data_IF_378520063372
#
_entry.id   IF_378520063372
#
_cell.length_a   1.000
_cell.length_b   1.000
_cell.length_c   1.000
_cell.angle_alpha   90.00
_cell.angle_beta   90.00
_cell.angle_gamma   90.00
#
_symmetry.space_group_name_H-M   'P 1'
#
loop_
_entity.id
_entity.type
_entity.pdbx_description
1 polymer ?
#
# COMPACT_ATOMS: atom_id res chain seq x y z
N UNK A 1 3.36 -7.44 69.85
CA UNK A 1 3.90 -8.12 68.73
C UNK A 1 2.85 -8.24 67.52
N UNK A 2 1.69 -8.94 68.37
CA UNK A 2 0.72 -9.93 67.07
C UNK A 2 0.39 -8.39 66.23
N UNK A 3 -0.36 -7.00 66.92
CA UNK A 3 -0.65 -5.98 66.04
C UNK A 3 0.67 -5.33 65.04
N UNK A 4 1.93 -5.48 65.65
CA UNK A 4 2.71 -4.93 64.54
C UNK A 4 3.07 -5.71 63.31
N UNK A 5 2.93 -7.28 63.64
CA UNK A 5 2.85 -8.12 62.32
C UNK A 5 1.73 -8.48 61.38
N UNK A 6 0.41 -7.82 62.11
CA UNK A 6 -1.10 -7.64 61.37
C UNK A 6 -0.95 -6.26 60.06
N UNK A 7 -0.08 -5.32 60.75
CA UNK A 7 0.12 -3.84 59.94
C UNK A 7 1.21 -3.98 59.00
N UNK A 8 2.01 -4.85 59.28
CA UNK A 8 3.53 -5.04 58.21
C UNK A 8 2.75 -5.95 57.05
N UNK A 9 1.97 -7.04 56.96
CA UNK A 9 1.32 -7.73 56.33
C UNK A 9 0.00 -7.14 55.22
N UNK A 10 -0.73 -6.23 56.19
CA UNK A 10 -1.41 -5.38 55.10
C UNK A 10 -0.80 -3.88 54.15
N UNK A 11 0.29 -3.71 54.93
CA UNK A 11 0.80 -2.80 54.09
C UNK A 11 1.96 -3.71 52.83
N UNK A 12 2.48 -4.47 52.98
CA UNK A 12 3.18 -5.57 52.08
C UNK A 12 1.52 -5.88 50.78
N UNK A 13 0.75 -6.27 51.24
CA UNK A 13 -0.60 -6.59 50.18
C UNK A 13 -1.10 -5.39 49.92
N UNK A 14 -1.20 -4.66 50.58
CA UNK A 14 -1.22 -2.89 50.09
C UNK A 14 -0.55 -2.54 48.57
N UNK A 15 0.82 -2.89 48.96
CA UNK A 15 2.19 -2.64 47.66
C UNK A 15 2.04 -3.70 46.58
N UNK A 16 1.43 -4.65 47.04
CA UNK A 16 1.30 -5.56 45.64
C UNK A 16 0.14 -5.56 45.33
N UNK A 17 -0.68 -5.07 45.45
CA UNK A 17 -2.21 -4.19 44.54
C UNK A 17 -1.58 -3.32 43.68
N UNK A 18 -0.86 -2.22 44.23
CA UNK A 18 -0.46 -0.81 43.44
C UNK A 18 0.38 -1.17 42.24
N UNK A 19 1.09 -2.40 42.37
CA UNK A 19 1.98 -3.10 41.05
C UNK A 19 0.87 -3.55 40.06
N UNK A 20 -0.52 -2.96 40.15
CA UNK A 20 -0.88 -3.36 38.72
C UNK A 20 -1.79 -2.34 38.29
N UNK A 21 -1.00 -1.36 37.73
CA UNK A 21 -1.30 -0.39 37.07
C UNK A 21 -2.29 -0.58 35.73
N UNK A 22 -3.33 -0.69 35.82
CA UNK A 22 -4.35 -0.90 34.38
C UNK A 22 -3.65 -0.31 33.34
N UNK A 23 -2.60 -0.82 32.94
CA UNK A 23 -2.34 -0.61 31.53
C UNK A 23 -3.48 0.48 30.53
N UNK A 24 -3.46 1.06 30.36
CA UNK A 24 -4.91 2.27 29.81
C UNK A 24 -4.90 1.28 28.44
N UNK A 25 -5.92 0.45 28.24
CA UNK A 25 -6.49 0.15 27.09
C UNK A 25 -6.34 1.17 26.27
N UNK A 26 -5.12 0.82 24.45
CA UNK A 26 -5.46 2.12 23.90
C UNK A 26 -6.17 1.28 22.24
N UNK A 27 -6.96 1.63 21.60
CA UNK A 27 -7.34 1.36 20.80
C UNK A 27 -6.94 1.96 19.29
N UNK A 28 -6.60 1.32 18.22
CA UNK A 28 -6.17 2.11 17.34
C UNK A 28 -7.04 1.76 16.13
N UNK A 29 -7.07 2.76 15.08
CA UNK A 29 -7.82 2.61 13.99
C UNK A 29 -6.86 2.61 12.41
N UNK A 30 -7.31 1.28 11.72
CA UNK A 30 -6.17 0.95 10.98
C UNK A 30 -7.18 0.95 9.41
N UNK A 31 -6.58 1.96 8.70
CA UNK A 31 -7.42 2.51 7.87
C UNK A 31 -6.83 1.94 6.38
N UNK A 32 -7.42 1.22 5.41
CA UNK A 32 -6.74 0.62 4.20
C UNK A 32 -7.81 1.03 2.72
N UNK A 33 -8.08 0.78 1.83
CA UNK A 33 -8.44 1.64 0.24
C UNK A 33 -9.43 -0.52 -0.13
N UNK A 34 -8.80 -1.52 0.09
CA UNK A 34 -8.96 -2.87 -0.24
C UNK A 34 -9.95 -3.17 0.70
N UNK A 35 -11.14 -3.92 -0.01
CA UNK A 35 -11.91 -4.38 0.82
C UNK A 35 -11.51 -5.74 1.90
N UNK A 36 -12.78 -6.44 2.77
CA UNK A 36 -12.87 -7.26 3.12
C UNK A 36 -12.16 -8.56 2.36
N UNK A 37 -11.50 -9.24 2.84
CA UNK A 37 -11.06 -11.13 2.06
C UNK A 37 -9.94 -10.20 1.13
N UNK A 38 -9.68 -9.22 0.92
CA UNK A 38 -7.99 -8.63 0.03
C UNK A 38 -7.20 -9.03 1.27
N UNK A 39 -5.99 -9.11 -0.35
CA UNK A 39 -4.56 -10.12 0.70
C UNK A 39 -4.12 -8.53 1.92
N UNK A 40 -4.51 -7.60 1.38
CA UNK A 40 -4.23 -6.27 2.12
C UNK A 40 -5.11 -6.38 3.12
N UNK A 41 -6.35 -6.74 3.25
CA UNK A 41 -6.72 -6.59 4.78
C UNK A 41 -6.82 -7.67 5.20
N UNK A 42 -6.85 -9.05 5.04
CA UNK A 42 -5.94 -9.86 5.38
C UNK A 42 -4.51 -9.93 6.05
N UNK A 43 -3.59 -9.03 5.32
CA UNK A 43 -2.35 -8.50 6.00
C UNK A 43 -3.09 -7.57 7.59
N UNK A 44 -3.50 -6.45 7.52
CA UNK A 44 -3.85 -5.80 8.37
C UNK A 44 -4.51 -6.18 9.73
N UNK A 45 -5.73 -8.04 8.97
CA UNK A 45 -5.75 -8.35 10.40
C UNK A 45 -4.70 -8.96 11.12
N UNK A 46 -4.13 -9.73 10.19
CA UNK A 46 -2.85 -10.11 11.16
C UNK A 46 -2.16 -9.08 11.86
N UNK A 47 -1.68 -7.68 11.31
CA UNK A 47 -0.90 -6.62 12.34
C UNK A 47 -2.07 -6.57 13.56
N UNK A 48 -3.23 -6.47 13.61
CA UNK A 48 -3.96 -6.39 14.80
C UNK A 48 -3.69 -7.04 15.83
N UNK A 49 -4.05 -8.75 15.64
CA UNK A 49 -4.19 -9.82 15.88
C UNK A 49 -2.31 -9.98 16.99
N UNK A 50 -1.34 -9.57 15.66
CA UNK A 50 0.03 -9.87 16.45
C UNK A 50 0.35 -8.51 17.46
N UNK A 51 -0.27 -7.11 17.08
CA UNK A 51 -0.46 -6.09 17.85
C UNK A 51 -1.07 -6.37 19.44
N UNK A 52 -2.12 -7.45 19.68
CA UNK A 52 -3.00 -7.57 20.70
C UNK A 52 -2.08 -8.53 21.41
N UNK A 53 -1.41 -10.06 20.93
CA UNK A 53 -1.02 -11.01 21.10
C UNK A 53 0.39 -10.24 22.07
N UNK A 54 1.26 -9.47 21.35
CA UNK A 54 2.71 -8.78 21.28
C UNK A 54 2.65 -8.17 22.92
N UNK A 55 1.28 -7.18 22.90
CA UNK A 55 0.56 -6.04 23.83
C UNK A 55 0.13 -7.07 24.97
N UNK A 56 -0.05 -7.94 25.31
CA UNK A 56 -1.22 -8.89 26.08
C UNK A 56 -2.23 -8.25 25.95
N UNK A 57 -2.89 -7.82 24.97
CA UNK A 57 -4.37 -7.16 24.95
C UNK A 57 -4.34 -5.59 24.98
N UNK A 58 -3.39 -4.96 25.49
CA UNK A 58 -2.87 -3.49 26.01
C UNK A 58 -3.54 -2.69 24.85
N UNK A 59 -2.97 -3.09 23.57
CA UNK A 59 -3.34 -2.53 22.17
C UNK A 59 -4.39 -2.62 21.39
N UNK A 60 -5.77 -2.52 21.08
CA UNK A 60 -6.26 -3.17 19.92
C UNK A 60 -6.23 -2.30 18.90
N UNK A 61 -6.45 -3.09 17.53
CA UNK A 61 -6.50 -2.17 16.06
C UNK A 61 -7.22 -3.01 15.94
N UNK A 62 -8.45 -1.56 15.10
CA UNK A 62 -9.82 -2.20 14.32
C UNK A 62 -9.30 -1.70 12.99
N UNK A 63 -9.67 -2.52 12.10
CA UNK A 63 -9.56 -2.43 11.08
C UNK A 63 -10.75 -2.00 10.08
N UNK A 64 -10.74 -1.11 9.32
CA UNK A 64 -11.34 -0.11 8.37
C UNK A 64 -10.99 -0.34 6.99
N UNK A 65 -11.42 -1.29 6.15
CA UNK A 65 -11.28 -1.72 5.33
C UNK A 65 -12.07 -1.43 4.09
N UNK A 66 -11.74 -1.27 2.90
CA UNK A 66 -12.78 -0.43 1.41
C UNK A 66 -12.72 0.84 1.69
N UNK A 67 -12.23 1.71 2.20
CA UNK A 67 -12.23 3.01 2.12
C UNK A 67 -13.35 3.52 3.23
N UNK A 68 -13.54 2.92 3.89
CA UNK A 68 -14.72 3.61 4.73
C UNK A 68 -14.29 4.93 5.61
N UNK A 69 -13.28 4.80 6.01
CA UNK A 69 -12.04 6.23 6.25
C UNK A 69 -12.09 7.42 5.51
N UNK A 70 -12.71 6.89 3.95
CA UNK A 70 -12.63 8.16 3.27
C UNK A 70 -10.91 7.82 2.71
N UNK A 71 -10.52 8.73 0.91
CA UNK A 71 -9.41 8.66 0.35
C UNK A 71 -8.38 8.37 0.95
N UNK A 72 -7.67 8.07 0.77
CA UNK A 72 -5.71 8.14 1.30
C UNK A 72 -5.02 9.43 0.97
N UNK A 73 -5.38 10.42 0.59
CA UNK A 73 -5.25 11.85 0.70
C UNK A 73 -5.67 12.20 2.24
N UNK A 74 -6.69 12.33 2.58
CA UNK A 74 -7.66 12.44 3.48
C UNK A 74 -6.88 11.52 4.72
N UNK A 75 -6.71 10.31 4.41
CA UNK A 75 -6.35 9.78 5.54
C UNK A 75 -5.16 9.77 5.88
N UNK A 76 -4.41 10.42 5.08
CA UNK A 76 -2.66 11.09 5.60
C UNK A 76 -2.88 11.91 6.39
N UNK A 77 -3.55 13.06 6.06
CA UNK A 77 -4.25 14.15 7.02
C UNK A 77 -4.47 13.39 8.32
N UNK A 78 -5.13 12.55 8.26
CA UNK A 78 -6.30 12.24 9.73
C UNK A 78 -5.01 11.63 10.36
N UNK A 79 -3.92 10.90 9.62
CA UNK A 79 -2.79 9.99 10.54
C UNK A 79 -1.47 11.40 10.96
N UNK A 80 -1.54 11.97 10.15
CA UNK A 80 -0.75 13.30 10.97
C UNK A 80 -1.55 14.14 12.08
N UNK A 81 -2.67 14.34 12.15
CA UNK A 81 -3.42 14.68 13.12
C UNK A 81 -3.47 14.33 14.12
N UNK A 82 -3.06 12.44 14.25
CA UNK A 82 -3.35 11.36 15.06
C UNK A 82 -4.93 10.74 15.41
N UNK A 83 -5.87 10.93 14.31
CA UNK A 83 -7.38 10.48 14.68
C UNK A 83 -7.33 9.45 14.18
N UNK A 84 -6.28 9.02 12.89
CA UNK A 84 -6.27 7.76 12.62
C UNK A 84 -4.87 6.96 12.99
N UNK A 85 -5.05 5.98 13.22
CA UNK A 85 -3.17 5.80 13.97
C UNK A 85 -2.32 4.79 12.75
N UNK A 86 -2.67 3.88 12.14
CA UNK A 86 -2.46 3.07 11.40
C UNK A 86 -2.81 3.28 9.74
N UNK A 87 -2.42 3.83 8.68
CA UNK A 87 -2.90 3.32 7.12
C UNK A 87 -1.83 2.12 6.37
N UNK A 88 -2.71 2.14 5.68
CA UNK A 88 -1.87 0.68 4.71
C UNK A 88 -2.22 1.05 3.36
N UNK A 89 -1.35 1.67 2.29
CA UNK A 89 -1.72 2.65 0.76
C UNK A 89 -0.56 2.85 0.19
N UNK A 90 -1.19 2.78 -0.60
CA UNK A 90 -0.06 2.88 -2.37
C UNK A 90 0.82 3.69 -1.71
N UNK A 91 2.44 3.27 -1.62
CA UNK A 91 3.66 4.27 -1.43
C UNK A 91 4.00 5.55 -2.11
N UNK A 92 3.49 5.48 -3.85
CA UNK A 92 3.61 6.87 -4.22
C UNK A 92 2.68 7.89 -4.32
N UNK A 93 1.58 7.48 -2.96
CA UNK A 93 0.60 8.16 -2.63
C UNK A 93 1.68 9.10 -1.72
N UNK A 94 2.93 8.73 -0.66
CA UNK A 94 3.50 9.54 0.04
C UNK A 94 4.48 10.65 -0.90
N UNK A 95 4.32 10.62 -2.37
CA UNK A 95 4.82 11.42 -3.45
C UNK A 95 4.36 13.38 -2.68
N UNK A 96 2.83 13.36 -2.03
CA UNK A 96 2.51 14.43 -1.83
C UNK A 96 3.53 15.38 -0.42
N UNK A 97 4.21 14.13 0.40
CA UNK A 97 4.43 14.71 1.67
C UNK A 97 6.07 14.67 1.04
N UNK A 98 6.94 13.83 0.75
CA UNK A 98 8.01 13.59 0.20
C UNK A 98 8.26 13.10 -1.11
N UNK A 99 8.32 13.40 -2.10
CA UNK A 99 9.01 13.57 -3.62
C UNK A 99 9.27 12.37 -4.35
N UNK A 100 10.49 12.09 -3.37
CA UNK A 100 11.15 10.97 -3.75
C UNK A 100 10.35 9.56 -3.53
N UNK A 101 8.93 9.33 -3.12
CA UNK A 101 8.24 8.49 -3.03
C UNK A 101 7.78 8.08 -4.41
N UNK A 102 7.74 9.21 -5.12
CA UNK A 102 7.21 8.63 -6.51
C UNK A 102 8.15 8.28 -7.90
N UNK A 103 8.91 7.65 -6.96
CA UNK A 103 10.06 6.38 -7.65
C UNK A 103 9.27 4.98 -7.54
N UNK A 104 8.44 5.22 -6.18
CA UNK A 104 7.59 3.47 -6.54
C UNK A 104 6.54 3.56 -7.64
N UNK A 105 5.79 4.69 -8.20
CA UNK A 105 5.17 4.67 -9.32
C UNK A 105 5.55 4.78 -10.86
N UNK A 106 7.22 4.78 -10.71
CA UNK A 106 7.40 4.50 -12.64
C UNK A 106 7.53 3.26 -13.16
N UNK A 107 6.74 3.49 -14.25
CA UNK A 107 6.55 2.38 -14.91
C UNK A 107 7.96 1.42 -15.25
N UNK A 108 7.62 0.14 -15.19
CA UNK A 108 8.74 -0.86 -15.36
C UNK A 108 9.90 -0.99 -14.33
N UNK A 109 9.83 -0.25 -13.14
CA UNK A 109 10.54 -0.54 -12.10
C UNK A 109 11.47 -1.07 -11.69
N UNK A 110 10.70 -2.50 -11.41
CA UNK A 110 11.20 -3.76 -11.08
C UNK A 110 10.58 -4.55 -11.93
N UNK A 111 11.66 -5.83 -12.18
CA UNK A 111 11.57 -6.29 -13.04
C UNK A 111 10.70 -7.88 -12.70
N UNK A 112 10.10 -7.58 -11.22
CA UNK A 112 9.65 -8.69 -10.65
C UNK A 112 9.81 -9.08 -8.55
N UNK A 113 8.81 -9.41 -8.14
CA UNK A 113 8.27 -9.30 -7.08
C UNK A 113 9.68 -9.36 -6.03
N UNK A 114 10.38 -10.45 -6.45
CA UNK A 114 12.02 -10.47 -5.40
C UNK A 114 12.89 -9.14 -5.51
N UNK A 115 13.54 -8.80 -6.48
CA UNK A 115 13.78 -7.64 -6.88
C UNK A 115 12.98 -6.35 -6.09
N UNK A 116 12.01 -5.83 -6.10
CA UNK A 116 10.86 -4.82 -5.14
C UNK A 116 10.95 -5.41 -3.91
N UNK A 117 11.28 -6.43 -3.51
CA UNK A 117 11.28 -6.75 -1.64
C UNK A 117 12.73 -6.39 -1.15
N UNK A 118 13.86 -6.86 -2.21
CA UNK A 118 15.12 -6.62 -1.67
C UNK A 118 15.39 -5.26 -1.78
N UNK A 119 14.75 -4.23 -2.36
CA UNK A 119 14.70 -2.52 -2.35
C UNK A 119 13.81 -2.20 -1.09
N UNK A 120 12.48 -2.44 -1.42
CA UNK A 120 11.49 -1.94 -0.19
C UNK A 120 12.28 -2.33 0.95
N UNK A 121 12.63 -3.38 1.45
CA UNK A 121 12.59 -3.90 2.52
C UNK A 121 14.79 -3.65 2.77
N UNK A 122 15.20 -3.34 2.36
CA UNK A 122 16.54 -2.97 2.11
C UNK A 122 17.18 -1.70 3.05
N UNK A 123 18.39 -1.35 2.38
CA UNK A 123 18.44 0.62 3.30
C UNK A 123 17.88 1.11 2.33
N UNK A 124 17.47 1.33 1.05
CA UNK A 124 16.98 2.46 0.43
C UNK A 124 15.33 2.06 0.50
N UNK A 125 14.71 1.33 1.05
CA UNK A 125 13.23 1.95 1.44
C UNK A 125 13.25 2.02 2.77
N UNK A 126 14.32 1.76 3.76
CA UNK A 126 14.21 1.80 5.08
C UNK A 126 14.43 3.61 5.36
N UNK A 127 15.48 3.74 4.20
CA UNK A 127 15.63 5.61 4.64
C UNK A 127 14.38 5.93 4.42
N UNK A 128 14.15 5.77 2.80
CA UNK A 128 12.49 6.42 2.51
C UNK A 128 11.66 6.45 3.56
N UNK A 129 11.16 5.48 3.94
CA UNK A 129 10.42 5.32 5.48
C UNK A 129 10.80 6.29 6.41
N UNK A 130 12.01 6.86 6.87
CA UNK A 130 12.98 6.95 7.87
C UNK A 130 12.62 8.63 7.97
N UNK A 131 12.37 9.42 6.35
CA UNK A 131 12.56 10.36 6.24
C UNK A 131 10.70 11.20 6.06
N UNK A 132 9.75 10.38 6.37
CA UNK A 132 8.68 10.34 6.75
C UNK A 132 8.29 11.00 7.93
N UNK A 133 9.50 10.44 9.45
CA UNK A 133 9.34 11.41 10.37
C UNK A 133 9.12 12.94 10.82
N UNK A 134 10.26 13.86 9.49
CA UNK A 134 9.79 15.02 9.56
C UNK A 134 8.31 15.66 9.07
N UNK A 135 7.22 14.91 8.32
CA UNK A 135 6.09 14.92 7.86
C UNK A 135 5.17 14.61 8.90
N UNK A 136 5.60 13.68 10.43
CA UNK A 136 4.46 13.45 11.25
C UNK A 136 4.02 12.12 11.29
N UNK A 137 5.13 11.49 10.29
CA UNK A 137 4.27 9.97 9.91
C UNK A 137 5.83 9.19 10.39
N UNK A 138 5.57 7.98 10.68
CA UNK A 138 6.33 6.53 10.65
C UNK A 138 6.23 5.34 9.75
N UNK A 139 7.33 5.03 8.97
CA UNK A 139 7.35 3.77 8.09
C UNK A 139 7.44 2.97 9.15
N UNK A 140 6.70 1.76 8.99
CA UNK A 140 6.67 0.44 9.79
C UNK A 140 6.99 -0.46 9.12
N UNK A 141 6.37 -0.86 8.01
CA UNK A 141 6.80 -1.79 6.77
C UNK A 141 6.35 -1.65 5.55
N UNK A 142 7.04 -2.23 4.35
CA UNK A 142 6.59 -2.40 3.41
C UNK A 142 5.31 -3.58 2.46
N UNK A 143 4.30 -3.47 2.45
CA UNK A 143 3.37 -4.58 1.74
C UNK A 143 3.53 -4.43 0.33
N UNK A 144 2.66 -5.86 -0.47
CA UNK A 144 2.37 -6.03 -1.87
C UNK A 144 1.16 -5.71 -2.15
N UNK A 145 0.67 -4.87 -3.02
CA UNK A 145 -0.21 -4.83 -4.11
C UNK A 145 -0.04 -5.45 -5.17
N UNK A 146 1.22 -5.54 -5.68
CA UNK A 146 1.16 -6.70 -6.83
C UNK A 146 1.32 -5.64 -8.36
N UNK A 147 1.77 -5.92 -9.64
CA UNK A 147 1.60 -5.43 -11.04
C UNK A 147 0.66 -4.67 -11.30
N UNK A 148 0.42 -3.90 -11.97
CA UNK A 148 -0.56 -3.40 -12.60
C UNK A 148 -0.59 -3.56 -13.60
N UNK A 149 -2.57 -3.93 -14.41
CA UNK A 149 -2.95 -4.10 -15.39
C UNK A 149 -3.70 -3.12 -15.68
N UNK A 150 -4.25 -3.25 -16.95
CA UNK A 150 -5.41 -2.20 -17.48
C UNK A 150 -6.11 -2.47 -17.89
N UNK A 151 -7.60 -1.96 -17.36
CA UNK A 151 -8.98 -3.11 -17.69
C UNK A 151 -9.63 -1.48 -18.32
N UNK A 152 -10.85 -1.47 -19.29
CA UNK A 152 -11.48 -0.90 -20.04
C UNK A 152 -12.62 -1.37 -20.39
N UNK A 153 -13.85 -0.57 -20.75
CA UNK A 153 -15.13 -1.19 -21.18
C UNK A 153 -15.44 -0.97 -22.74
N UNK A 154 -14.41 -0.60 -23.62
CA UNK A 154 -14.44 -0.44 -24.41
C UNK A 154 -13.97 -1.01 -25.63
N UNK A 155 -12.58 -1.49 -26.07
CA UNK A 155 -11.99 -2.64 -26.46
C UNK A 155 -11.36 -3.24 -25.86
N UNK A 156 -10.45 -4.54 -26.94
CA UNK A 156 -9.28 -4.87 -26.16
C UNK A 156 -8.29 -4.39 -26.64
N UNK A 157 -7.25 -4.10 -26.03
CA UNK A 157 -5.76 -3.60 -25.73
C UNK A 157 -4.94 -4.73 -26.39
N UNK A 158 -5.16 -4.86 -27.69
CA UNK A 158 -3.74 -5.37 -28.29
C UNK A 158 -2.70 -5.12 -28.55
N UNK A 159 -2.34 -4.04 -28.97
CA UNK A 159 -1.62 -3.11 -29.70
C UNK A 159 -1.41 -1.63 -27.99
N UNK A 160 -0.32 -1.07 -27.92
CA UNK A 160 0.13 0.04 -26.95
C UNK A 160 -0.76 1.24 -27.71
N UNK A 161 -0.90 1.50 -29.12
CA UNK A 161 -1.80 2.35 -29.57
C UNK A 161 -3.58 2.29 -29.58
N UNK A 162 -3.99 1.02 -28.90
CA UNK A 162 -5.21 0.58 -28.73
C UNK A 162 -5.98 1.47 -27.47
N UNK A 163 -4.50 2.09 -26.49
CA UNK A 163 -4.76 2.48 -25.01
C UNK A 163 -4.85 4.56 -25.48
N UNK A 164 -5.01 4.58 -26.83
CA UNK A 164 -5.50 5.94 -27.10
C UNK A 164 -6.65 6.36 -26.95
N UNK A 165 -6.97 7.84 -26.72
CA UNK A 165 -8.52 8.33 -26.29
C UNK A 165 -9.13 7.51 -25.23
N UNK A 166 -8.88 6.34 -24.60
CA UNK A 166 -8.92 5.97 -23.38
C UNK A 166 -9.08 7.14 -22.19
N UNK A 167 -10.43 7.38 -21.75
CA UNK A 167 -10.47 7.91 -19.73
C UNK A 167 -9.95 6.92 -19.49
N UNK A 168 -8.82 6.97 -18.83
CA UNK A 168 -8.17 6.15 -17.45
C UNK A 168 -8.60 6.87 -16.33
N UNK A 169 -8.80 6.09 -14.89
CA UNK A 169 -8.79 7.14 -14.19
C UNK A 169 -7.25 5.78 -13.30
N UNK A 170 -6.56 6.84 -12.74
CA UNK A 170 -5.05 6.91 -12.75
C UNK A 170 -5.14 7.20 -10.67
N UNK A 171 -4.56 6.35 -9.86
CA UNK A 171 -4.06 7.14 -8.68
C UNK A 171 -3.67 8.70 -8.86
N UNK A 172 -4.14 9.78 -7.75
CA UNK A 172 -4.13 10.99 -7.95
C UNK A 172 -2.39 11.08 -7.68
N UNK A 173 -1.43 11.04 -8.65
CA UNK A 173 -0.03 12.07 -8.28
C UNK A 173 0.35 11.92 -10.38
N UNK A 174 1.30 13.06 -10.03
CA UNK A 174 1.66 13.42 -11.36
C UNK A 174 2.02 12.31 -12.16
N UNK A 175 3.49 11.60 -11.89
CA UNK A 175 3.82 10.79 -12.92
C UNK A 175 2.56 9.66 -13.74
N UNK A 176 1.89 9.60 -12.80
CA UNK A 176 0.44 8.62 -13.34
C UNK A 176 -0.72 9.32 -14.30
N UNK A 177 -0.48 10.75 -14.08
CA UNK A 177 -1.02 11.49 -15.03
C UNK A 177 -0.42 11.68 -16.46
N UNK A 178 0.84 11.76 -16.21
CA UNK A 178 1.83 11.91 -17.74
C UNK A 178 2.28 10.45 -18.15
N UNK A 179 2.51 9.39 -17.51
CA UNK A 179 2.45 8.28 -18.44
C UNK A 179 1.57 7.91 -18.93
N UNK A 180 0.11 8.17 -18.60
CA UNK A 180 -1.38 8.01 -19.34
C UNK A 180 -1.22 8.83 -20.11
N UNK A 181 -0.84 10.01 -19.95
CA UNK A 181 -0.43 11.42 -21.20
C UNK A 181 0.57 10.86 -22.77
N UNK A 182 0.99 9.96 -22.16
CA UNK A 182 2.58 9.73 -22.92
C UNK A 182 1.90 9.03 -23.99
N UNK A 183 1.03 7.72 -23.12
CA UNK A 183 -0.03 6.93 -24.44
C UNK A 183 -0.91 7.63 -25.47
N UNK A 184 -1.44 8.55 -25.18
CA UNK A 184 -2.38 9.28 -25.84
C UNK A 184 -3.78 9.44 -25.03
N UNK A 185 -3.40 8.80 -24.19
CA UNK A 185 -4.59 8.42 -23.23
C UNK A 185 -5.02 9.62 -22.51
N UNK A 186 -6.54 9.74 -21.90
CA UNK A 186 -6.98 10.97 -21.03
C UNK A 186 -6.96 10.72 -19.55
N UNK A 187 -6.09 10.73 -18.65
CA UNK A 187 -5.90 10.22 -17.15
C UNK A 187 -6.55 10.81 -16.41
N UNK A 188 -7.81 10.61 -15.69
CA UNK A 188 -8.84 10.86 -14.27
C UNK A 188 -8.55 11.11 -13.36
N UNK A 189 -7.44 12.02 -12.39
CA UNK A 189 -7.26 11.44 -11.31
C UNK A 189 -8.62 11.35 -10.12
N UNK A 190 -8.39 10.53 -9.74
CA UNK A 190 -9.58 9.81 -8.91
C UNK A 190 -9.12 9.26 -7.35
N UNK A 191 -9.94 9.37 -6.52
CA UNK A 191 -10.31 8.96 -5.32
C UNK A 191 -10.44 6.95 -5.24
N UNK A 192 -9.44 6.48 -4.91
CA UNK A 192 -10.30 4.71 -4.93
C UNK A 192 -11.15 4.83 -5.01
N UNK A 193 -12.22 4.99 -3.66
CA UNK A 193 -13.00 4.90 -3.61
C UNK A 193 -14.56 5.43 -4.55
N UNK A 194 -14.17 6.10 -4.90
CA UNK A 194 -15.31 6.75 -6.62
C UNK A 194 -14.99 5.78 -7.81
N UNK A 195 -14.15 4.91 -7.83
CA UNK A 195 -13.31 4.58 -9.06
C UNK A 195 -14.65 3.19 -9.49
N UNK A 196 -15.44 2.65 -8.69
CA UNK A 196 -16.04 1.27 -9.09
C UNK A 196 -17.27 2.73 -9.72
N UNK A 197 -18.04 3.37 -9.07
CA UNK A 197 -19.13 4.43 -9.43
C UNK A 197 -18.98 5.13 -10.66
N UNK A 198 -17.42 5.84 -10.86
CA UNK A 198 -17.12 6.27 -11.89
C UNK A 198 -17.15 5.42 -13.47
N UNK A 199 -16.85 4.04 -13.15
CA UNK A 199 -16.61 2.66 -14.25
C UNK A 199 -17.84 2.64 -14.84
N UNK A 200 -18.97 2.45 -13.65
CA UNK A 200 -20.21 1.92 -13.86
C UNK A 200 -21.24 2.73 -14.15
N UNK A 201 -21.00 4.34 -14.18
CA UNK A 201 -21.59 5.49 -14.76
C UNK A 201 -20.94 5.74 -16.24
N UNK A 202 -20.27 4.83 -16.21
CA UNK A 202 -19.09 5.51 -17.77
C UNK A 202 -18.59 6.66 -17.39
N UNK A 203 -17.77 7.96 -16.33
CA UNK A 203 -17.54 8.76 -16.43
C UNK A 203 -16.30 8.35 -16.83
N UNK A 204 -15.55 7.37 -16.53
CA UNK A 204 -14.22 6.74 -17.18
C UNK A 204 -14.20 5.85 -17.83
N UNK A 205 -13.38 5.53 -19.09
CA UNK A 205 -13.46 4.17 -19.93
C UNK A 205 -12.73 3.12 -19.00
N UNK A 206 -11.95 3.25 -18.16
CA UNK A 206 -11.21 2.47 -17.43
C UNK A 206 -10.56 2.62 -16.46
N UNK A 207 -9.58 1.72 -15.86
CA UNK A 207 -8.68 2.24 -14.64
C UNK A 207 -7.20 1.26 -14.80
N UNK A 208 -6.41 0.89 -14.16
CA UNK A 208 -5.07 0.07 -14.23
C UNK A 208 -5.12 -0.40 -12.59
N UNK A 209 -4.99 -1.24 -12.35
CA UNK A 209 -4.76 -2.31 -11.22
C UNK A 209 -3.87 -3.53 -11.38
N UNK A 210 -3.59 -4.29 -9.96
CA UNK A 210 -3.42 -5.78 -9.72
C UNK A 210 -4.47 -6.24 -9.72
N UNK A 211 -4.91 -7.80 -10.51
CA UNK A 211 -5.69 -8.39 -10.70
C UNK A 211 -6.52 -8.87 -9.46
N UNK A 212 -5.47 -8.94 -8.44
CA UNK A 212 -6.58 -8.77 -7.17
C UNK A 212 -7.33 -8.19 -6.41
N UNK A 213 -6.70 -6.85 -7.42
CA UNK A 213 -7.52 -5.19 -6.78
C UNK A 213 -8.88 -5.71 -7.64
N UNK A 214 -9.22 -5.73 -8.97
CA UNK A 214 -9.87 -5.81 -10.10
C UNK A 214 -10.60 -6.72 -9.83
N UNK A 215 -10.36 -8.11 -9.07
CA UNK A 215 -11.36 -9.44 -8.83
C UNK A 215 -12.12 -8.71 -7.54
N UNK A 216 -11.20 -8.87 -6.34
CA UNK A 216 -12.04 -8.08 -5.22
C UNK A 216 -13.07 -7.06 -5.27
N UNK A 217 -12.83 -5.71 -6.29
CA UNK A 217 -13.53 -5.15 -6.28
C UNK A 217 -14.72 -4.80 -7.42
N UNK A 218 -15.12 -6.19 -7.60
CA UNK A 218 -15.15 -7.41 -8.47
C UNK A 218 -15.49 -6.05 -9.92
N UNK A 219 -14.45 -5.01 -10.01
CA UNK A 219 -14.39 -4.41 -11.77
C UNK A 219 -14.76 -5.28 -12.61
N UNK A 220 -14.90 -6.64 -12.70
CA UNK A 220 -15.21 -7.44 -13.76
C UNK A 220 -16.73 -7.23 -14.18
N UNK A 221 -17.32 -6.90 -13.10
CA UNK A 221 -19.04 -6.28 -13.39
C UNK A 221 -19.28 -4.68 -14.52
N UNK A 222 -17.95 -4.15 -14.31
CA UNK A 222 -18.37 -2.77 -15.28
C UNK A 222 -17.14 -2.64 -16.39
N UNK A 223 -16.44 -4.02 -16.00
CA UNK A 223 -15.23 -3.52 -17.16
C UNK A 223 -14.95 -5.28 -18.15
N UNK A 224 -15.22 -5.12 -19.37
CA UNK A 224 -15.30 -6.19 -19.93
C UNK A 224 -13.81 -6.50 -20.62
N UNK A 225 -12.49 -6.04 -20.33
CA UNK A 225 -11.35 -6.42 -21.44
C UNK A 225 -10.69 -5.66 -20.31
N UNK A 226 -9.65 -6.81 -19.90
CA UNK A 226 -8.53 -6.47 -19.26
C UNK A 226 -6.75 -6.87 -20.23
N UNK A 227 -6.18 -6.13 -20.19
CA UNK A 227 -4.77 -5.82 -20.84
C UNK A 227 -3.97 -6.27 -19.92
N UNK A 228 -3.07 -7.49 -19.76
CA UNK A 228 -1.75 -7.63 -19.38
C UNK A 228 -0.57 -6.72 -19.29
N UNK A 229 -0.84 -6.07 -18.89
CA UNK A 229 0.36 -5.14 -19.15
C UNK A 229 1.49 -4.76 -17.98
N UNK A 230 1.71 -5.50 -16.77
CA UNK A 230 2.20 -5.25 -15.86
C UNK A 230 3.60 -4.15 -16.01
N UNK A 231 2.90 -2.86 -15.80
CA UNK A 231 3.17 -1.76 -16.85
C UNK A 231 4.21 -1.05 -14.80
N UNK A 232 3.52 -1.24 -13.81
CA UNK A 232 4.13 -1.01 -12.34
C UNK A 232 3.73 -1.93 -11.41
N UNK A 233 4.88 -1.81 -10.60
CA UNK A 233 4.84 -2.36 -9.42
C UNK A 233 3.99 -1.90 -8.25
N UNK A 234 3.63 -2.22 -7.24
CA UNK A 234 3.29 -0.85 -6.30
C UNK A 234 3.56 -1.88 -5.09
N UNK A 235 4.23 -1.11 -4.58
CA UNK A 235 4.49 -1.37 -2.82
C UNK A 235 3.40 -0.61 -2.29
N UNK A 236 3.43 -0.84 -1.23
CA UNK A 236 2.24 -0.25 0.08
C UNK A 236 3.31 -0.26 1.25
N UNK A 237 3.08 1.02 1.81
CA UNK A 237 3.47 1.30 2.31
C UNK A 237 2.70 1.17 4.08
N UNK A 238 2.89 0.24 5.35
CA UNK A 238 2.55 0.57 6.41
C UNK A 238 3.00 1.38 7.30
N UNK A 239 1.85 2.59 8.20
CA UNK A 239 2.70 3.75 8.46
C UNK A 239 1.82 3.98 9.64
N UNK A 240 2.52 4.48 10.48
CA UNK A 240 1.80 5.15 12.04
C UNK A 240 1.95 6.61 11.89
N UNK A 241 0.76 7.04 12.82
CA UNK A 241 1.44 8.42 13.54
C UNK A 241 1.74 8.65 13.88
N UNK A 242 3.19 9.82 13.79
CA UNK A 242 4.33 9.99 14.84
C UNK A 242 3.51 10.66 16.07
N UNK A 243 2.61 11.67 15.86
CA UNK A 243 2.18 12.06 16.97
C UNK A 243 1.59 11.50 17.88
N UNK A 244 0.73 10.04 17.39
CA UNK A 244 0.50 9.14 18.85
C UNK A 244 1.80 7.80 19.07
N UNK A 245 2.60 7.71 18.26
CA UNK A 245 3.72 7.22 18.24
C UNK A 245 5.11 7.39 19.51
N UNK A 246 4.98 8.76 19.23
CA UNK A 246 5.84 9.87 20.56
C UNK A 246 5.27 9.61 21.90
N UNK A 247 4.01 9.20 21.88
CA UNK A 247 3.31 8.91 22.92
C UNK A 247 3.61 7.37 23.60
N UNK A 248 3.97 6.37 22.90
CA UNK A 248 4.40 5.18 23.31
C UNK A 248 5.46 5.19 24.18
N UNK A 249 5.51 3.74 25.04
CA UNK A 249 6.46 3.42 25.40
C UNK A 249 7.41 2.45 24.44
N UNK A 250 8.61 2.35 24.70
CA UNK A 250 9.92 1.38 23.79
C UNK A 250 8.62 0.27 23.69
N UNK A 251 8.44 -0.12 24.76
CA UNK A 251 8.10 -1.95 24.49
C UNK A 251 6.83 -1.93 23.54
N UNK A 252 5.90 -0.56 23.48
CA UNK A 252 4.67 -0.86 22.48
C UNK A 252 5.51 -0.47 21.64
N UNK A 253 6.36 0.27 20.88
CA UNK A 253 7.00 0.67 19.86
C UNK A 253 7.51 -0.33 19.18
N UNK A 254 8.14 -1.28 19.82
CA UNK A 254 8.94 -2.45 19.44
C UNK A 254 7.79 -3.64 18.85
N UNK A 255 6.55 -3.49 20.05
CA UNK A 255 5.23 -4.31 19.68
C UNK A 255 5.29 -4.50 18.27
N UNK A 256 4.56 -3.28 17.98
CA UNK A 256 4.03 -2.59 16.67
C UNK A 256 4.82 -2.50 15.53
N UNK A 257 6.40 -2.32 15.50
CA UNK A 257 7.25 -2.73 14.84
C UNK A 257 7.56 -4.11 14.58
N UNK A 258 7.52 -4.99 15.28
CA UNK A 258 8.08 -6.34 15.22
C UNK A 258 6.64 -7.10 14.42
N UNK A 259 5.38 -6.64 15.20
CA UNK A 259 3.85 -6.81 14.85
C UNK A 259 3.93 -6.37 12.73
N UNK A 260 4.08 -5.46 12.52
CA UNK A 260 4.55 -4.94 11.10
C UNK A 260 5.33 -5.64 10.13
N UNK A 261 6.66 -5.93 10.64
CA UNK A 261 7.08 -6.62 10.03
C UNK A 261 6.64 -7.91 9.76
N UNK A 262 6.26 -8.67 10.45
CA UNK A 262 5.62 -9.92 10.65
C UNK A 262 4.55 -9.77 9.74
N UNK A 263 3.65 -8.78 9.91
CA UNK A 263 1.95 -8.92 8.99
C UNK A 263 2.51 -8.84 7.68
N UNK A 264 3.19 -8.02 7.47
CA UNK A 264 3.89 -7.76 5.88
C UNK A 264 4.68 -8.72 4.85
N UNK A 265 5.51 -9.75 5.69
CA UNK A 265 5.71 -11.00 5.12
C UNK A 265 4.63 -11.68 4.97
N UNK A 266 3.56 -12.18 5.82
CA UNK A 266 2.40 -12.85 5.88
C UNK A 266 1.68 -12.27 4.57
N UNK A 267 1.42 -10.86 4.68
CA UNK A 267 0.77 -10.27 3.39
C UNK A 267 0.97 -10.46 2.22
N UNK A 268 1.86 -10.52 2.02
CA UNK A 268 3.27 -10.82 0.28
C UNK A 268 2.84 -12.41 0.28
N UNK A 269 2.88 -13.04 0.99
CA UNK A 269 3.07 -14.97 1.08
C UNK A 269 1.28 -14.97 0.83
N UNK A 270 0.80 -14.50 1.69
CA UNK A 270 -1.22 -14.96 0.67
C UNK A 270 -1.83 -13.67 -0.54
N UNK A 271 -0.97 -12.34 -0.58
CA UNK A 271 -0.81 -12.35 -1.96
C UNK A 271 -0.10 -12.90 -3.02
N UNK A 272 0.64 -13.51 -2.96
CA UNK A 272 1.31 -14.10 -4.20
C UNK A 272 0.47 -15.58 -4.35
N UNK A 273 0.51 -15.71 -3.55
CA UNK A 273 -0.41 -17.54 -3.49
C UNK A 273 -1.82 -17.28 -4.40
N UNK A 274 -2.35 -16.01 -3.89
CA UNK A 274 -3.99 -15.88 -4.38
C UNK A 274 -3.42 -15.31 -6.19
N UNK A 275 -2.59 -14.50 -6.20
CA UNK A 275 -2.64 -13.75 -7.16
C UNK A 275 -2.52 -15.02 -8.61
N UNK A 276 -2.12 -16.31 -8.67
CA UNK A 276 -2.04 -17.17 -9.66
C UNK A 276 -3.40 -17.70 -9.95
N UNK A 277 -4.23 -17.53 -9.22
CA UNK A 277 -5.46 -18.12 -9.97
C UNK A 277 -6.38 -16.68 -9.90
N UNK A 278 -5.89 -15.30 -9.69
CA UNK A 278 -6.89 -14.32 -9.68
C UNK A 278 -7.16 -14.04 -11.73
N UNK A 279 -5.87 -14.51 -12.26
CA UNK A 279 -6.69 -13.73 -13.72
C UNK A 279 -7.59 -15.26 -14.18
N UNK A 280 -7.27 -16.16 -13.68
CA UNK A 280 -8.73 -17.53 -14.44
C UNK A 280 -9.70 -17.02 -13.81
N UNK A 281 -10.09 -16.53 -12.76
CA UNK A 281 -11.02 -16.04 -11.60
C UNK A 281 -12.02 -14.67 -12.73
N UNK A 282 -11.00 -14.02 -13.20
CA UNK A 282 -11.41 -12.82 -13.86
C UNK A 282 -11.83 -13.46 -15.26
N UNK A 283 -10.87 -14.18 -15.56
CA UNK A 283 -11.81 -14.94 -17.15
C UNK A 283 -13.04 -15.63 -17.28
N UNK A 284 -13.60 -16.32 -15.84
CA UNK A 284 -14.25 -17.36 -15.62
C UNK A 284 -15.37 -15.68 -15.31
N UNK A 285 -15.13 -15.27 -14.76
CA UNK A 285 -16.35 -14.09 -14.92
C UNK A 285 -16.72 -13.49 -16.32
N UNK A 286 -16.10 -13.42 -17.19
CA UNK A 286 -16.57 -13.09 -18.10
C UNK A 286 -15.44 -11.86 -18.80
N UNK A 287 -14.61 -11.47 -18.19
CA UNK A 287 -13.36 -10.95 -18.79
C UNK A 287 -12.80 -10.89 -19.93
N UNK A 288 -12.20 -10.46 -21.35
CA UNK A 288 -11.78 -10.50 -22.20
C UNK A 288 -10.30 -10.41 -22.07
N UNK A 289 -9.23 -11.37 -21.63
CA UNK A 289 -8.08 -10.90 -21.15
C UNK A 289 -6.78 -11.08 -22.61
N UNK A 290 -6.41 -10.02 -23.17
CA UNK A 290 -5.22 -9.77 -23.98
C UNK A 290 -3.87 -9.47 -23.23
N UNK A 291 -3.09 -10.46 -23.99
CA UNK A 291 -1.86 -9.85 -23.30
C UNK A 291 -0.84 -9.21 -24.78
N UNK A 292 -0.33 -7.99 -24.66
CA UNK A 292 0.96 -7.69 -25.18
C UNK A 292 2.05 -8.44 -25.65
N UNK A 293 2.46 -8.33 -26.66
CA UNK A 293 3.49 -8.94 -27.57
C UNK A 293 4.72 -8.43 -26.99
N UNK A 294 6.08 -9.40 -27.21
CA UNK A 294 6.93 -9.16 -26.76
C UNK A 294 7.60 -7.20 -26.98
N UNK A 295 6.64 -7.31 -28.74
CA UNK A 295 7.53 -5.81 -29.27
C UNK A 295 6.05 -4.96 -28.98
N UNK A 296 4.98 -4.86 -28.61
CA UNK A 296 4.50 -4.00 -27.86
C UNK A 296 4.73 -3.67 -26.30
N UNK A 297 5.53 -4.78 -25.41
CA UNK A 297 5.78 -4.49 -24.34
C UNK A 297 6.76 -3.41 -24.38
N UNK A 298 7.94 -3.60 -25.29
CA UNK A 298 8.80 -2.80 -25.42
C UNK A 298 8.66 -1.09 -26.23
N UNK A 299 7.81 -1.21 -27.01
CA UNK A 299 7.21 -0.34 -27.43
C UNK A 299 6.29 0.44 -26.25
N UNK A 300 5.75 -0.10 -25.40
CA UNK A 300 5.38 0.46 -24.21
C UNK A 300 5.85 0.96 -23.45
N UNK A 301 7.52 0.12 -23.01
CA UNK A 301 8.83 1.23 -22.62
C UNK A 301 9.11 2.51 -23.30
N UNK A 302 9.56 1.92 -24.56
CA UNK A 302 10.04 3.30 -25.10
C UNK A 302 9.53 4.31 -24.94
N UNK A 303 7.85 4.17 -25.50
CA UNK A 303 6.99 5.89 -24.85
C UNK A 303 7.38 6.02 -23.58
N UNK A 304 7.52 5.58 -22.25
CA UNK A 304 7.15 5.73 -21.19
C UNK A 304 8.67 6.20 -20.88
N UNK A 305 9.59 5.93 -21.16
CA UNK A 305 11.38 6.31 -21.05
C UNK A 305 11.07 8.16 -20.82
N UNK A 306 10.77 8.94 -21.69
CA UNK A 306 10.80 10.17 -21.81
C UNK A 306 10.04 10.83 -20.18
N UNK A 307 9.57 9.92 -19.77
CA UNK A 307 8.63 10.55 -18.25
C UNK A 307 9.24 9.91 -17.32
N UNK A 308 9.58 8.99 -17.55
CA UNK A 308 10.67 8.45 -16.36
C UNK A 308 11.68 9.26 -16.08
N UNK A 309 12.46 9.52 -17.13
CA UNK A 309 13.74 10.59 -17.13
C UNK A 309 13.15 12.03 -16.70
N UNK A 310 11.57 12.85 -17.49
CA UNK A 310 11.00 14.00 -16.62
C UNK A 310 11.10 13.97 -14.97
N UNK A 311 10.61 12.84 -14.28
CA UNK A 311 10.57 12.63 -12.94
C UNK A 311 11.14 12.33 -11.98
N UNK A 312 12.17 11.72 -12.58
CA UNK A 312 13.43 11.32 -12.41
C UNK A 312 14.31 12.27 -12.52
N UNK A 313 14.59 13.12 -12.71
CA UNK A 313 15.49 14.10 -12.57
C UNK A 313 15.24 15.73 -11.85
N UNK A 314 13.81 15.53 -11.26
CA UNK A 314 13.88 16.13 -10.35
C UNK A 314 13.94 15.03 -8.94
N UNK A 315 14.12 14.16 -8.49
CA UNK A 315 14.25 13.06 -7.75
C UNK A 315 15.93 12.44 -8.26
N UNK A 316 17.07 13.15 -9.03
CA UNK A 316 18.50 12.17 -9.58
C UNK A 316 18.66 11.66 -8.21
N UNK A 317 19.12 11.99 -7.19
CA UNK A 317 19.67 10.95 -6.32
C UNK A 317 19.34 10.03 -5.64
N UNK A 318 17.87 10.15 -5.46
CA UNK A 318 17.01 8.95 -5.00
C UNK A 318 17.07 8.08 -6.17
N UNK A 319 17.13 8.09 -7.98
CA UNK A 319 16.68 7.29 -8.83
C UNK A 319 18.40 6.43 -8.70
N UNK A 320 19.26 7.88 -8.78
CA UNK A 320 21.01 7.15 -8.93
C UNK A 320 20.82 6.23 -7.70
N UNK A 321 20.20 6.54 -6.35
CA UNK A 321 20.94 5.38 -4.81
C UNK A 321 20.07 4.13 -5.68
N UNK A 322 18.69 4.51 -6.32
CA UNK A 322 17.87 3.00 -6.30
C UNK A 322 18.30 2.07 -7.55
N UNK A 323 18.92 2.75 -8.75
CA UNK A 323 19.53 1.91 -9.93
C UNK A 323 20.79 1.86 -9.34
N UNK A 324 21.83 2.10 -8.17
CA UNK A 324 22.66 1.29 -7.38
C UNK A 324 22.44 -0.06 -6.96
N UNK A 325 21.63 0.01 -6.16
CA UNK A 325 21.06 -0.95 -5.33
C UNK A 325 20.36 -2.09 -6.40
N UNK A 326 19.69 -1.75 -7.48
CA UNK A 326 18.78 -2.27 -8.44
C UNK A 326 20.04 -3.44 -9.15
N UNK A 327 21.17 -2.44 -9.46
CA UNK A 327 22.24 -3.11 -10.03
C UNK A 327 23.49 -4.16 -9.41
N UNK A 328 22.81 -4.10 -8.34
CA UNK A 328 23.19 -5.36 -7.51
C UNK A 328 22.79 -6.50 -7.24
N UNK A 329 21.53 -6.43 -7.44
CA UNK A 329 20.10 -7.40 -7.43
C UNK A 329 20.52 -8.15 -9.36
N UNK A 330 20.52 -7.81 -9.82
CA UNK A 330 20.67 -7.82 -11.55
C UNK A 330 22.52 -8.65 -12.08
N UNK A 331 23.07 -9.01 -11.46
CA UNK A 331 24.28 -9.43 -11.72
C UNK A 331 23.97 -11.11 -11.14
#
# INVERSE_FOLDING_TARGET
>A
MKRLMIKTLVAAAALAIAGVAAAQEKTFKFGLQNPKGHPLEMGAVKFAELVAAKTGGRIKVNVFAGGVLGGDAANVSALQGGTIEVLMLNSGILASQIKDFEVYDFPFMFAGAREADAIVDGPFGQKLHARLADKGIVGLAYTELGFRNITNSRKPINTVDDIAGLKLRVIPNAINVDWVKALGANPTPMAFPEVYAGLEQKAIDGQENPLSVILANKFYEVQKNLAVTNHQYNPQSLIFSKKVWDTLGDADRKALQDAANEASKYQRQVNRSKSADDLDELKKAGMQVTELSPAEQAKLRDKLKPVIEKHGAAIAGTVAELQAELAKLRK
#
